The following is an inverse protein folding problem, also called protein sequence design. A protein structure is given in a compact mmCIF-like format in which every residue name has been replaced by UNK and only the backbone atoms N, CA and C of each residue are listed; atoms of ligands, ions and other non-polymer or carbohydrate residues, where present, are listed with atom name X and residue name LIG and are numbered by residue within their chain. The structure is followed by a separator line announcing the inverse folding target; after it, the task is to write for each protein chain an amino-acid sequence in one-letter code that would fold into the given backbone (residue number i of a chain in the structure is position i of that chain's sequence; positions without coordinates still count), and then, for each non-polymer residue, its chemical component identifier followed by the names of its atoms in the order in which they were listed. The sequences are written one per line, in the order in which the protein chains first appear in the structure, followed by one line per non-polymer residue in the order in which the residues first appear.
data_IF_300703862837
#
_entry.id   IF_300703862837
#
_cell.length_a   1.000
_cell.length_b   1.000
_cell.length_c   1.000
_cell.angle_alpha   90.00
_cell.angle_beta   90.00
_cell.angle_gamma   90.00
#
_symmetry.space_group_name_H-M   'P 1'
#
loop_
_entity.id
_entity.type
_entity.pdbx_description
1 polymer ?
#
# COMPACT_ATOMS: atom_id res chain seq x y z
N UNK A 1 -35.95 -34.93 -13.36
CA UNK A 1 -35.59 -35.54 -14.52
C UNK A 1 -34.67 -34.93 -15.49
N UNK A 2 -33.37 -35.19 -15.55
CA UNK A 2 -32.77 -34.74 -16.89
C UNK A 2 -33.21 -35.17 -17.88
N UNK A 3 -32.83 -33.71 -19.00
CA UNK A 3 -32.40 -34.75 -20.17
C UNK A 3 -31.35 -33.82 -20.98
N UNK A 4 -30.54 -33.93 -21.78
CA UNK A 4 -29.03 -33.19 -22.04
C UNK A 4 -29.33 -33.00 -23.04
N UNK A 5 -28.76 -32.00 -23.67
CA UNK A 5 -27.88 -31.10 -25.05
C UNK A 5 -27.95 -32.30 -25.86
N UNK A 6 -28.06 -31.48 -27.44
CA UNK A 6 -26.97 -30.91 -28.53
C UNK A 6 -27.30 -30.91 -29.79
N UNK A 7 -27.08 -30.06 -30.35
CA UNK A 7 -26.91 -29.93 -31.79
C UNK A 7 -27.11 -28.76 -32.61
N UNK A 8 -26.50 -28.09 -32.90
CA UNK A 8 -26.15 -26.74 -33.47
C UNK A 8 -24.56 -27.09 -34.07
N UNK A 9 -24.63 -26.99 -35.25
CA UNK A 9 -23.33 -27.77 -36.12
C UNK A 9 -21.95 -26.74 -36.18
N UNK A 10 -20.75 -26.72 -35.85
CA UNK A 10 -19.79 -26.25 -36.46
C UNK A 10 -19.42 -27.16 -38.04
N UNK A 11 -18.71 -25.87 -38.90
CA UNK A 11 -18.76 -26.24 -40.06
C UNK A 11 -18.07 -25.00 -41.07
N UNK A 12 -16.96 -25.56 -42.05
CA UNK A 12 -15.74 -23.92 -41.89
C UNK A 12 -15.81 -23.16 -42.75
N UNK A 13 -14.92 -22.25 -43.00
CA UNK A 13 -13.93 -21.21 -43.56
C UNK A 13 -14.89 -20.15 -43.31
N UNK A 14 -13.21 -19.58 -42.64
CA UNK A 14 -13.10 -17.95 -42.64
C UNK A 14 -12.68 -17.68 -43.65
N UNK A 15 -13.33 -16.09 -44.10
CA UNK A 15 -12.51 -15.15 -44.73
C UNK A 15 -11.72 -14.30 -43.70
N UNK A 16 -10.76 -14.60 -43.77
CA UNK A 16 -9.19 -13.22 -43.47
C UNK A 16 -9.75 -12.14 -43.29
N UNK A 17 -10.81 -11.65 -42.25
CA UNK A 17 -10.90 -9.90 -42.53
C UNK A 17 -9.83 -9.44 -41.48
N UNK A 18 -9.59 -8.68 -42.54
CA UNK A 18 -7.89 -7.77 -42.22
C UNK A 18 -8.35 -7.61 -40.60
N UNK A 19 -6.95 -7.94 -39.80
CA UNK A 19 -7.49 -7.76 -38.40
C UNK A 19 -6.35 -6.22 -38.41
N UNK A 20 -7.53 -4.82 -39.01
CA UNK A 20 -7.39 -3.98 -38.48
C UNK A 20 -7.89 -3.67 -37.38
N UNK A 21 -7.11 -3.39 -36.04
CA UNK A 21 -8.23 -2.93 -35.08
C UNK A 21 -9.07 -1.28 -35.97
N UNK A 22 -9.94 -1.28 -35.52
CA UNK A 22 -10.43 -0.13 -35.85
C UNK A 22 -10.43 1.01 -34.66
N UNK A 23 -10.03 2.43 -34.52
CA UNK A 23 -10.43 3.13 -33.97
C UNK A 23 -10.90 2.75 -32.84
N UNK A 24 -10.13 2.58 -31.86
CA UNK A 24 -10.26 2.29 -30.16
C UNK A 24 -11.40 3.19 -29.52
N UNK A 25 -12.62 3.21 -29.85
CA UNK A 25 -13.68 4.75 -29.39
C UNK A 25 -14.36 4.12 -27.75
N UNK A 26 -13.77 4.79 -27.00
CA UNK A 26 -14.34 4.74 -26.10
C UNK A 26 -16.03 5.15 -25.69
N UNK A 27 -16.68 4.70 -25.97
CA UNK A 27 -18.62 4.41 -26.10
C UNK A 27 -18.78 4.89 -24.24
N UNK A 28 -19.31 5.61 -23.87
CA UNK A 28 -19.99 5.96 -22.73
C UNK A 28 -19.02 5.46 -21.09
N UNK A 29 -18.02 5.57 -21.32
CA UNK A 29 -16.89 5.88 -20.24
C UNK A 29 -16.94 6.94 -20.21
N UNK A 30 -16.67 7.57 -18.81
CA UNK A 30 -16.46 8.66 -18.00
C UNK A 30 -15.18 9.47 -18.76
N UNK A 31 -15.00 10.70 -18.48
CA UNK A 31 -13.83 11.52 -19.66
C UNK A 31 -12.54 10.88 -18.61
N UNK A 32 -13.04 10.99 -17.18
CA UNK A 32 -11.28 10.65 -16.66
C UNK A 32 -11.31 9.01 -17.11
N UNK A 33 -11.62 7.95 -16.96
CA UNK A 33 -11.44 6.92 -17.59
C UNK A 33 -10.50 6.66 -19.18
N UNK A 34 -11.57 7.89 -19.78
CA UNK A 34 -10.84 7.67 -21.60
C UNK A 34 -9.40 8.52 -20.77
N UNK A 35 -9.13 9.39 -20.00
CA UNK A 35 -7.86 9.95 -19.96
C UNK A 35 -7.02 9.17 -19.51
N UNK A 36 -7.17 8.60 -18.38
CA UNK A 36 -6.60 7.23 -18.20
C UNK A 36 -6.07 5.93 -19.16
N UNK A 37 -7.01 5.72 -19.24
CA UNK A 37 -6.90 4.74 -20.92
C UNK A 37 -5.58 5.32 -21.79
N UNK A 38 -6.02 6.37 -21.95
CA UNK A 38 -4.96 7.16 -22.81
C UNK A 38 -3.40 7.00 -22.39
N UNK A 39 -3.26 7.57 -21.07
CA UNK A 39 -1.97 7.61 -20.52
C UNK A 39 -1.55 5.92 -20.24
N UNK A 40 -2.12 5.61 -20.15
CA UNK A 40 -1.70 3.80 -20.22
C UNK A 40 -1.47 2.78 -21.30
N UNK A 41 -1.97 3.67 -22.69
CA UNK A 41 -1.84 3.28 -23.59
C UNK A 41 -0.60 3.34 -24.35
N UNK A 42 -0.29 4.79 -23.74
CA UNK A 42 1.43 5.90 -24.16
C UNK A 42 2.09 5.03 -23.19
N UNK A 43 2.08 4.62 -21.86
CA UNK A 43 2.53 3.89 -21.31
C UNK A 43 3.43 2.65 -22.11
N UNK A 44 2.50 1.64 -22.31
CA UNK A 44 2.73 0.54 -22.63
C UNK A 44 3.18 0.19 -24.11
N UNK A 45 3.05 1.44 -24.65
CA UNK A 45 3.70 1.32 -26.39
C UNK A 45 5.00 1.99 -26.32
N UNK A 46 5.27 2.50 -25.57
CA UNK A 46 6.99 3.09 -25.01
C UNK A 46 7.84 2.15 -24.81
N UNK A 47 9.20 2.22 -25.84
CA UNK A 47 9.97 1.13 -25.45
C UNK A 47 10.23 1.50 -23.74
N UNK A 48 10.84 0.47 -22.88
CA UNK A 48 11.15 0.92 -21.49
C UNK A 48 12.68 1.32 -22.18
N UNK A 49 12.79 3.22 -21.23
CA UNK A 49 13.84 3.59 -21.49
C UNK A 49 15.20 3.53 -21.13
N UNK A 50 15.95 3.75 -22.00
CA UNK A 50 17.40 3.17 -22.47
C UNK A 50 18.32 2.80 -21.29
N UNK A 51 17.62 3.82 -20.37
CA UNK A 51 18.34 3.12 -18.47
C UNK A 51 17.67 2.39 -17.91
N UNK A 52 16.71 1.50 -17.91
CA UNK A 52 15.74 0.04 -17.77
C UNK A 52 16.44 -0.94 -18.23
N UNK A 53 17.41 -0.64 -19.80
CA UNK A 53 17.98 -2.17 -20.48
C UNK A 53 19.19 -2.47 -19.26
N UNK A 54 19.40 -3.41 -19.21
CA UNK A 54 20.44 -3.85 -18.46
C UNK A 54 21.55 -4.86 -19.45
N UNK A 55 21.62 -4.62 -20.83
CA UNK A 55 22.35 -5.07 -21.64
C UNK A 55 21.83 -3.90 -22.68
N UNK A 56 23.11 -3.16 -22.88
CA UNK A 56 23.23 -2.30 -24.39
C UNK A 56 23.27 -3.28 -25.50
N UNK A 57 22.24 -3.48 -26.81
CA UNK A 57 22.04 -3.99 -27.93
C UNK A 57 23.30 -3.24 -29.04
N UNK A 58 24.41 -3.13 -28.45
CA UNK A 58 25.36 -2.48 -29.87
C UNK A 58 26.40 -3.58 -28.83
N UNK A 59 26.64 -4.88 -29.93
CA UNK A 59 27.62 -5.71 -30.85
C UNK A 59 28.85 -5.01 -30.34
N UNK A 60 29.23 -3.58 -30.22
CA UNK A 60 30.52 -3.26 -30.18
C UNK A 60 31.46 -3.92 -28.96
N UNK A 61 31.10 -4.58 -28.07
CA UNK A 61 31.53 -5.31 -27.03
C UNK A 61 32.91 -5.68 -27.08
N UNK A 62 33.22 -5.94 -28.48
CA UNK A 62 35.05 -6.38 -29.01
C UNK A 62 35.99 -5.28 -28.56
N UNK A 63 35.99 -5.20 -27.31
CA UNK A 63 37.33 -4.58 -26.94
C UNK A 63 38.37 -4.31 -27.93
N UNK A 64 38.92 -3.37 -28.32
CA UNK A 64 40.05 -3.44 -29.08
C UNK A 64 41.20 -3.96 -28.98
N UNK A 65 41.61 -5.28 -30.03
CA UNK A 65 42.95 -5.39 -29.33
C UNK A 65 43.87 -4.95 -29.15
N UNK A 66 44.43 -5.24 -27.62
CA UNK A 66 45.71 -3.68 -27.01
C UNK A 66 46.65 -3.93 -28.40
N UNK A 67 46.99 -3.02 -28.09
CA UNK A 67 48.39 -2.51 -29.36
C UNK A 67 49.46 -2.14 -28.09
N UNK A 68 50.31 -2.85 -28.09
CA UNK A 68 51.65 -2.44 -27.46
C UNK A 68 52.09 -0.86 -27.88
N UNK A 69 51.71 0.37 -27.09
CA UNK A 69 52.45 1.14 -27.66
C UNK A 69 51.79 2.30 -26.19
N UNK A 70 52.50 2.11 -25.39
CA UNK A 70 52.89 3.27 -24.20
C UNK A 70 52.16 3.87 -23.09
N UNK A 71 51.98 4.04 -22.25
CA UNK A 71 51.42 4.26 -21.40
C UNK A 71 50.93 6.02 -21.64
N UNK A 72 50.01 6.55 -22.38
CA UNK A 72 49.07 7.93 -22.54
C UNK A 72 48.23 7.43 -21.07
N UNK A 73 48.68 8.09 -20.64
CA UNK A 73 47.92 8.25 -18.79
C UNK A 73 46.78 9.07 -19.68
N UNK A 74 45.70 8.80 -20.03
CA UNK A 74 44.51 9.87 -19.90
C UNK A 74 44.25 9.94 -18.31
N UNK A 75 44.73 11.04 -17.83
CA UNK A 75 44.71 11.72 -16.50
C UNK A 75 43.12 12.05 -16.69
N UNK A 76 42.21 11.10 -16.46
CA UNK A 76 40.68 11.20 -16.25
C UNK A 76 40.66 12.52 -15.02
N UNK A 77 40.54 13.63 -15.19
CA UNK A 77 40.17 14.58 -14.10
C UNK A 77 38.54 14.39 -13.62
N UNK A 78 38.82 13.37 -12.73
CA UNK A 78 37.60 12.54 -11.84
C UNK A 78 38.48 13.34 -10.27
N UNK A 79 37.65 14.24 -10.01
CA UNK A 79 38.49 14.98 -8.67
C UNK A 79 37.72 16.05 -8.29
N UNK A 80 36.68 16.97 -8.97
CA UNK A 80 35.64 18.34 -8.43
C UNK A 80 34.37 17.94 -8.56
N UNK A 81 34.09 17.64 -9.35
CA UNK A 81 32.43 17.59 -9.93
C UNK A 81 31.77 16.94 -9.35
N UNK A 82 32.03 15.61 -8.62
CA UNK A 82 31.83 14.54 -8.31
C UNK A 82 31.42 14.52 -6.91
N UNK A 83 32.49 14.88 -5.99
CA UNK A 83 32.08 14.86 -4.96
C UNK A 83 30.92 16.57 -4.32
N UNK A 84 30.96 17.25 -5.48
CA UNK A 84 29.95 18.34 -5.22
C UNK A 84 28.53 18.11 -5.32
N UNK A 85 28.66 16.86 -6.17
CA UNK A 85 27.11 16.31 -6.59
C UNK A 85 26.66 15.21 -5.56
N UNK A 86 27.86 14.54 -5.04
CA UNK A 86 27.48 13.51 -4.04
C UNK A 86 26.61 14.59 -2.61
N UNK A 87 27.98 15.47 -2.01
CA UNK A 87 27.09 16.71 -1.07
C UNK A 87 25.86 17.07 -1.43
N UNK A 88 25.49 17.26 -2.58
CA UNK A 88 23.73 17.84 -3.06
C UNK A 88 23.19 16.87 -2.93
N UNK A 89 23.11 15.32 -3.35
CA UNK A 89 22.33 14.85 -2.74
C UNK A 89 22.60 14.06 -1.75
N UNK A 90 23.14 14.28 -0.66
CA UNK A 90 22.98 13.82 0.59
C UNK A 90 22.32 15.08 1.65
N UNK A 91 22.64 16.39 1.08
CA UNK A 91 22.19 16.80 1.55
C UNK A 91 20.43 17.15 1.13
N UNK A 92 20.02 16.88 -0.20
CA UNK A 92 18.98 17.06 -0.32
C UNK A 92 18.18 15.24 0.39
N UNK A 93 18.24 14.27 0.39
CA UNK A 93 18.35 12.91 1.48
C UNK A 93 17.98 13.83 2.55
N UNK A 94 18.83 14.60 3.25
CA UNK A 94 18.54 15.22 4.61
C UNK A 94 17.44 15.90 4.93
N UNK A 95 17.07 16.53 3.78
CA UNK A 95 15.75 17.52 3.78
C UNK A 95 14.39 16.76 3.82
N UNK A 96 14.52 15.81 3.26
CA UNK A 96 13.93 14.98 2.71
C UNK A 96 12.68 14.11 3.99
N UNK A 97 14.13 13.86 4.87
CA UNK A 97 13.85 12.97 5.83
C UNK A 97 13.47 13.95 7.45
N UNK A 98 14.02 15.05 6.80
CA UNK A 98 13.80 16.06 8.00
C UNK A 98 12.07 16.25 7.86
N UNK A 99 11.35 16.46 6.67
CA UNK A 99 10.05 17.13 6.25
C UNK A 99 9.27 15.27 6.43
N UNK A 100 9.42 14.74 6.30
CA UNK A 100 8.82 13.51 6.49
C UNK A 100 8.96 13.52 7.93
N UNK A 101 9.88 13.52 8.89
CA UNK A 101 9.94 13.40 10.86
C UNK A 101 9.15 14.28 11.01
N UNK A 102 8.98 15.92 10.20
CA UNK A 102 8.34 16.91 11.37
C UNK A 102 6.80 16.33 10.53
N UNK A 103 6.60 15.81 9.13
CA UNK A 103 4.99 15.48 8.98
C UNK A 103 4.35 14.42 9.81
N UNK A 104 5.40 13.57 10.36
CA UNK A 104 5.03 12.48 11.33
C UNK A 104 4.67 12.85 12.88
N UNK A 105 5.54 13.53 13.01
CA UNK A 105 5.08 14.69 14.45
C UNK A 105 3.87 15.07 14.20
N UNK A 106 3.53 15.68 13.46
CA UNK A 106 2.44 16.57 12.97
C UNK A 106 0.99 15.46 12.92
N UNK A 107 1.40 14.03 12.60
CA UNK A 107 0.41 13.24 13.03
C UNK A 107 0.49 12.56 14.06
N UNK A 108 1.16 12.63 15.17
CA UNK A 108 1.15 11.68 16.34
C UNK A 108 0.27 12.71 16.78
N UNK A 109 0.83 13.82 16.85
CA UNK A 109 -0.11 15.22 17.84
C UNK A 109 -1.88 15.22 17.57
N UNK A 110 -2.17 15.01 15.95
CA UNK A 110 -3.79 15.13 15.64
C UNK A 110 -3.68 13.56 16.37
N UNK A 111 -3.11 12.74 16.37
CA UNK A 111 -3.46 10.88 16.92
C UNK A 111 -4.17 11.28 18.43
N UNK A 112 -3.15 11.74 18.76
CA UNK A 112 -3.32 12.04 20.79
C UNK A 112 -4.43 12.92 20.90
N UNK A 113 -4.37 14.43 20.37
CA UNK A 113 -5.70 14.95 20.51
C UNK A 113 -7.24 14.10 20.61
N UNK A 114 -7.00 13.55 19.47
CA UNK A 114 -8.24 12.66 18.78
C UNK A 114 -8.68 11.52 20.19
N UNK A 115 -7.61 10.79 20.70
CA UNK A 115 -7.42 9.79 21.90
C UNK A 115 -8.11 11.09 23.25
N UNK A 116 -7.67 11.53 23.35
CA UNK A 116 -7.91 12.64 24.51
C UNK A 116 -9.36 13.05 24.45
N UNK A 117 -10.05 13.61 22.96
CA UNK A 117 -11.20 13.76 23.48
C UNK A 117 -12.04 12.56 22.95
N UNK A 118 -11.86 11.78 22.56
CA UNK A 118 -12.65 10.36 22.68
C UNK A 118 -12.37 9.70 24.38
N UNK A 119 -11.49 9.67 25.02
CA UNK A 119 -11.42 10.08 26.40
C UNK A 119 -12.42 10.54 27.08
N UNK A 120 -12.83 11.76 26.95
CA UNK A 120 -13.50 12.68 27.65
C UNK A 120 -14.40 12.47 27.30
N UNK A 121 -15.35 12.07 26.03
CA UNK A 121 -16.38 11.09 25.38
C UNK A 121 -16.42 10.23 26.23
N UNK A 122 -16.18 9.16 26.66
CA UNK A 122 -15.93 8.07 27.16
C UNK A 122 -16.42 8.35 28.74
N UNK A 123 -15.81 8.89 29.43
CA UNK A 123 -16.28 9.57 31.12
C UNK A 123 -17.48 10.69 31.16
N UNK A 124 -17.75 11.47 30.03
CA UNK A 124 -18.99 12.01 29.99
C UNK A 124 -20.21 11.23 29.94
N UNK A 125 -19.81 10.07 29.23
CA UNK A 125 -21.28 8.96 28.63
C UNK A 125 -21.01 7.76 29.72
N UNK A 126 -19.80 7.49 30.66
CA UNK A 126 -20.06 6.60 31.49
C UNK A 126 -21.11 7.65 32.93
N UNK A 127 -20.67 8.81 33.50
CA UNK A 127 -21.10 9.94 33.54
C UNK A 127 -22.85 9.62 33.83
N UNK A 128 -22.83 10.11 32.88
CA UNK A 128 -24.63 10.16 32.52
C UNK A 128 -25.32 9.22 32.72
N UNK A 129 -24.68 7.78 32.58
CA UNK A 129 -25.29 6.29 32.79
C UNK A 129 -24.90 5.89 33.91
N UNK A 130 -23.91 6.49 34.89
CA UNK A 130 -24.09 6.46 36.40
C UNK A 130 -25.40 7.17 36.68
N UNK A 131 -25.69 8.25 36.43
CA UNK A 131 -26.91 9.41 36.97
C UNK A 131 -28.23 8.46 36.84
N UNK A 132 -28.47 7.72 35.45
CA UNK A 132 -29.29 7.30 34.62
C UNK A 132 -29.81 5.77 35.47
N UNK A 133 -28.72 5.09 35.96
CA UNK A 133 -28.53 3.64 36.74
C UNK A 133 -29.75 4.50 38.09
N UNK A 134 -28.84 5.73 38.91
CA UNK A 134 -29.53 5.36 40.25
C UNK A 134 -30.78 6.20 39.84
N UNK A 135 -31.52 6.42 39.27
CA UNK A 135 -33.36 6.89 38.65
C UNK A 135 -33.70 6.09 38.10
N UNK A 136 -33.29 4.78 37.76
CA UNK A 136 -34.01 3.61 37.37
C UNK A 136 -34.91 2.83 37.96
N UNK A 137 -36.50 3.26 37.87
CA UNK A 137 -37.52 2.68 38.52
C UNK A 137 -37.63 1.22 38.93
N UNK A 138 -37.08 0.51 40.53
CA UNK A 138 -37.05 -0.77 40.59
C UNK A 138 -38.53 -1.59 39.95
N UNK A 139 -38.15 -1.94 38.57
CA UNK A 139 -39.42 -3.25 38.08
C UNK A 139 -38.82 -3.91 38.79
N UNK A 140 -39.69 -4.72 39.74
CA UNK A 140 -40.05 -5.74 40.56
C UNK A 140 -39.51 -7.19 39.43
N UNK A 141 -38.45 -7.20 38.92
CA UNK A 141 -38.15 -8.75 38.27
C UNK A 141 -37.97 -10.00 39.64
N UNK A 142 -38.24 -10.88 39.23
CA UNK A 142 -38.12 -11.93 39.84
C UNK A 142 -36.78 -11.95 40.31
N UNK A 143 -36.49 -12.61 41.40
CA UNK A 143 -35.11 -13.30 41.64
C UNK A 143 -34.75 -14.11 41.03
N UNK A 144 -33.92 -14.38 39.99
CA UNK A 144 -33.55 -15.58 39.63
C UNK A 144 -31.88 -15.50 39.76
N UNK A 145 -32.08 -16.49 40.82
CA UNK A 145 -30.39 -16.59 41.76
C UNK A 145 -29.48 -16.77 41.06
N UNK A 146 -28.25 -15.99 41.21
CA UNK A 146 -27.04 -15.81 39.95
C UNK A 146 -26.44 -16.94 39.89
N UNK A 147 -26.52 -18.01 39.21
CA UNK A 147 -25.45 -19.23 38.57
C UNK A 147 -24.04 -18.58 38.39
N UNK A 148 -23.08 -18.77 39.39
CA UNK A 148 -21.83 -18.47 38.96
C UNK A 148 -21.68 -19.62 37.78
N UNK A 149 -20.76 -18.80 36.71
CA UNK A 149 -20.88 -19.76 35.81
C UNK A 149 -19.58 -20.63 35.90
N UNK A 150 -18.91 -21.58 35.64
CA UNK A 150 -18.29 -22.76 35.89
C UNK A 150 -16.97 -21.56 34.90
N UNK A 151 -16.90 -20.27 34.20
CA UNK A 151 -15.55 -19.86 33.56
C UNK A 151 -15.43 -18.88 34.59
N UNK A 152 -16.54 -18.02 35.36
CA UNK A 152 -16.06 -17.24 35.87
C UNK A 152 -15.26 -17.48 37.46
N UNK A 153 -15.23 -19.16 38.14
CA UNK A 153 -14.83 -19.48 38.87
C UNK A 153 -12.97 -20.15 38.70
N UNK A 154 -12.92 -20.54 37.34
CA UNK A 154 -12.07 -20.45 36.72
C UNK A 154 -10.89 -19.51 36.53
N UNK A 155 -11.53 -18.18 35.94
CA UNK A 155 -10.62 -16.88 36.06
C UNK A 155 -9.76 -16.47 37.24
N UNK A 156 -10.49 -16.86 38.44
CA UNK A 156 -10.34 -16.27 39.54
C UNK A 156 -9.65 -17.12 40.08
N UNK A 157 -9.24 -18.17 39.58
CA UNK A 157 -8.37 -19.48 40.63
C UNK A 157 -7.34 -18.99 39.80
N UNK A 158 -7.00 -18.62 38.34
CA UNK A 158 -6.02 -18.35 37.55
C UNK A 158 -5.33 -17.18 37.86
N UNK A 159 -6.43 -15.88 38.28
CA UNK A 159 -5.41 -15.23 39.02
C UNK A 159 -4.76 -15.12 40.06
N UNK A 160 -6.05 -16.09 41.16
CA UNK A 160 -4.92 -15.83 42.54
C UNK A 160 -3.89 -16.95 42.24
N UNK A 161 -3.57 -17.91 41.76
CA UNK A 161 -2.30 -19.00 41.21
C UNK A 161 -1.23 -17.89 40.95
N UNK A 162 -1.39 -16.98 39.67
CA UNK A 162 0.05 -15.94 39.47
C UNK A 162 0.04 -14.91 40.50
N UNK A 163 -0.72 -14.35 41.42
CA UNK A 163 -0.70 -13.59 42.93
C UNK A 163 0.10 -14.56 43.69
N UNK A 164 0.91 -15.72 43.72
CA UNK A 164 1.67 -16.46 44.56
C UNK A 164 3.18 -16.72 44.08
N UNK A 165 3.78 -16.59 42.83
CA UNK A 165 4.77 -16.72 42.52
C UNK A 165 6.15 -15.36 42.86
N UNK A 166 5.25 -14.08 43.48
CA UNK A 166 6.47 -13.51 43.96
C UNK A 166 6.43 -13.68 45.82
#
# INVERSE_FOLDING_TARGET
METRHWGRKTGPEEPLESVYPGPLVFTGSSEEDVALAKQFWVSATMYPHPESRLVSNSTEQRLPVARVTGPTVAERSFSTVDYKTEQLLEKNRKAQEAEEKQRYLQKAKKREEILHLLRKQREERIEKELVSLLHKPKVKVPQTKKVLTKSEKKDREEVKALGQLD
#
